data_IF_549838489506
#
_entry.id   IF_549838489506
#
_cell.length_a   1.000
_cell.length_b   1.000
_cell.length_c   1.000
_cell.angle_alpha   90.00
_cell.angle_beta   90.00
_cell.angle_gamma   90.00
#
_symmetry.space_group_name_H-M   'P 1'
#
loop_
_entity.id
_entity.type
_entity.pdbx_description
1 polymer ?
#
# COMPACT_ATOMS: atom_id res chain seq x y z
N UNK A 1 10.94 -2.47 -3.85
CA UNK A 1 9.78 -3.03 -4.62
C UNK A 1 8.18 -1.71 -4.28
N UNK A 2 8.10 -1.50 -2.30
CA UNK A 2 6.84 -0.77 -2.46
C UNK A 2 7.13 1.00 -3.02
N UNK A 3 8.29 1.20 -2.74
CA UNK A 3 8.84 2.94 -3.71
C UNK A 3 7.78 3.00 -4.61
N UNK A 4 8.61 1.71 -5.49
CA UNK A 4 8.51 1.81 -6.83
C UNK A 4 7.21 1.46 -7.33
N UNK A 5 6.30 0.50 -6.69
CA UNK A 5 5.17 0.49 -6.72
C UNK A 5 4.18 1.97 -6.86
N UNK A 6 4.38 2.55 -5.40
CA UNK A 6 3.94 3.97 -5.48
C UNK A 6 3.43 5.09 -5.97
N UNK A 7 5.18 5.14 -6.59
CA UNK A 7 5.41 5.84 -8.23
C UNK A 7 4.54 5.15 -9.13
N UNK A 8 4.68 4.05 -9.52
CA UNK A 8 4.31 3.41 -10.56
C UNK A 8 2.93 3.26 -10.93
N UNK A 9 2.20 3.20 -10.01
CA UNK A 9 0.96 3.37 -9.56
C UNK A 9 0.32 4.47 -10.23
N UNK A 10 0.99 5.87 -9.87
CA UNK A 10 0.55 7.56 -10.30
C UNK A 10 1.36 7.63 -11.59
N UNK A 11 2.39 7.48 -11.96
CA UNK A 11 2.94 8.06 -13.35
C UNK A 11 3.44 6.61 -14.07
N UNK A 12 2.52 5.40 -13.58
CA UNK A 12 3.00 4.54 -14.82
C UNK A 12 4.72 4.32 -14.88
N UNK A 13 4.86 4.17 -16.85
CA UNK A 13 6.38 3.84 -17.01
C UNK A 13 7.50 5.02 -17.76
N UNK A 14 6.92 6.23 -16.70
CA UNK A 14 7.51 7.71 -17.27
C UNK A 14 8.53 7.65 -16.23
N UNK A 15 9.16 6.21 -15.53
CA UNK A 15 10.10 6.32 -14.12
C UNK A 15 11.41 5.99 -14.73
N UNK A 16 12.40 6.56 -13.88
CA UNK A 16 13.77 5.96 -14.00
C UNK A 16 14.05 5.18 -13.09
N UNK A 17 14.42 3.97 -13.47
CA UNK A 17 14.65 2.89 -13.03
C UNK A 17 16.49 2.67 -12.21
N UNK A 18 16.25 3.34 -11.05
CA UNK A 18 17.56 3.01 -10.27
C UNK A 18 17.77 1.98 -9.67
N UNK A 19 18.28 0.93 -10.00
CA UNK A 19 18.32 -0.32 -9.00
C UNK A 19 19.47 0.00 -8.19
N UNK A 20 20.40 0.61 -8.57
CA UNK A 20 21.86 0.75 -7.63
C UNK A 20 22.04 2.29 -6.71
N UNK A 21 20.67 2.66 -6.20
CA UNK A 21 20.98 3.85 -5.45
C UNK A 21 22.47 3.50 -3.83
N UNK A 22 23.49 3.63 -4.23
CA UNK A 22 24.50 3.23 -3.25
C UNK A 22 24.97 5.12 -2.88
N UNK A 23 24.53 5.59 -1.40
CA UNK A 23 24.85 6.56 -1.37
C UNK A 23 26.37 7.47 -1.90
N UNK A 24 27.03 6.76 -2.49
CA UNK A 24 28.01 7.14 -3.62
C UNK A 24 27.62 7.79 -4.98
N UNK A 25 26.56 6.71 -5.47
CA UNK A 25 26.20 7.36 -6.77
C UNK A 25 24.69 8.19 -6.50
N UNK A 26 24.85 9.34 -6.34
CA UNK A 26 23.73 10.22 -6.14
C UNK A 26 23.57 10.86 -7.63
N UNK A 27 23.75 9.79 -8.88
CA UNK A 27 23.45 10.37 -9.92
C UNK A 27 21.90 10.14 -9.85
N UNK A 28 21.31 11.65 -10.65
CA UNK A 28 20.13 11.55 -10.91
C UNK A 28 19.86 10.31 -11.85
N UNK A 29 19.09 9.78 -12.11
CA UNK A 29 18.92 8.35 -12.80
C UNK A 29 18.66 8.92 -14.11
N UNK A 30 18.96 8.34 -15.65
CA UNK A 30 18.75 10.02 -16.52
C UNK A 30 17.18 9.30 -16.93
N UNK A 31 17.08 9.94 -18.30
CA UNK A 31 15.34 10.32 -18.76
C UNK A 31 14.88 8.98 -18.64
N UNK A 32 13.73 8.42 -18.42
CA UNK A 32 12.29 8.02 -18.80
C UNK A 32 13.16 7.01 -20.19
N UNK A 33 12.66 5.83 -19.77
CA UNK A 33 12.78 5.37 -21.41
C UNK A 33 12.05 6.12 -22.29
N UNK A 34 12.22 6.01 -23.41
CA UNK A 34 11.61 6.92 -24.46
C UNK A 34 10.09 6.33 -25.12
N UNK A 35 10.46 4.42 -24.94
CA UNK A 35 8.98 4.15 -25.59
C UNK A 35 8.29 3.49 -23.40
N UNK A 36 7.23 4.54 -23.57
CA UNK A 36 6.92 4.25 -22.49
C UNK A 36 5.73 2.86 -22.12
N UNK A 37 5.76 1.73 -23.19
CA UNK A 37 5.61 0.35 -22.64
C UNK A 37 6.12 -0.11 -22.73
N UNK A 38 7.48 0.07 -23.24
CA UNK A 38 8.73 -0.74 -22.58
C UNK A 38 8.91 -0.19 -21.25
N UNK A 39 9.28 1.04 -21.26
CA UNK A 39 8.94 1.29 -19.38
C UNK A 39 8.51 0.59 -19.05
N UNK A 40 6.97 0.69 -19.12
CA UNK A 40 5.79 -0.61 -18.14
C UNK A 40 6.38 -1.29 -17.94
N UNK A 41 6.84 -2.15 -19.11
CA UNK A 41 6.88 -3.66 -18.72
C UNK A 41 8.29 -3.66 -17.90
N UNK A 42 9.45 -3.02 -18.64
CA UNK A 42 10.59 -3.52 -17.26
C UNK A 42 10.47 -2.71 -15.99
N UNK A 43 9.40 -1.99 -15.38
CA UNK A 43 9.05 -1.26 -14.29
C UNK A 43 8.42 -2.66 -13.38
N UNK A 44 7.03 -3.06 -14.01
CA UNK A 44 6.40 -3.95 -13.67
C UNK A 44 7.14 -4.96 -13.63
N UNK A 45 8.06 -5.71 -14.12
CA UNK A 45 8.79 -6.61 -14.35
C UNK A 45 9.75 -6.59 -12.73
N UNK A 46 10.30 -5.83 -12.68
CA UNK A 46 11.39 -5.46 -11.47
C UNK A 46 10.99 -5.49 -10.49
N UNK A 47 9.50 -4.75 -10.39
CA UNK A 47 8.67 -4.66 -9.15
C UNK A 47 8.52 -6.25 -8.81
N UNK A 48 7.77 -7.28 -9.67
CA UNK A 48 7.69 -8.80 -9.17
C UNK A 48 9.00 -9.40 -8.71
N UNK A 49 9.77 -9.13 -9.80
CA UNK A 49 11.40 -9.41 -9.25
C UNK A 49 11.53 -9.66 -8.22
N UNK A 50 11.53 -8.12 -7.89
CA UNK A 50 12.08 -7.27 -5.70
C UNK A 50 11.13 -8.26 -4.83
N UNK A 51 9.52 -8.47 -5.10
CA UNK A 51 9.16 -9.21 -4.16
C UNK A 51 9.23 -10.54 -3.71
N UNK A 52 9.29 -11.17 -5.32
CA UNK A 52 10.02 -12.74 -5.30
C UNK A 52 11.26 -13.24 -4.61
N UNK A 53 12.08 -12.01 -4.55
CA UNK A 53 13.53 -12.52 -4.49
C UNK A 53 13.18 -12.16 -2.69
N UNK A 54 12.41 -11.45 -2.13
CA UNK A 54 12.64 -11.18 -0.78
C UNK A 54 11.49 -11.85 0.28
N UNK A 55 10.49 -11.91 -0.36
CA UNK A 55 9.40 -12.22 0.88
C UNK A 55 9.93 -13.77 1.70
N UNK A 56 10.49 -14.68 1.00
CA UNK A 56 10.63 -15.65 2.62
C UNK A 56 11.43 -14.72 3.37
N UNK A 57 12.26 -14.25 3.28
CA UNK A 57 13.17 -13.61 4.48
C UNK A 57 12.25 -12.87 5.38
N UNK A 58 10.62 -12.66 4.68
CA UNK A 58 10.03 -11.75 5.62
C UNK A 58 9.01 -12.47 6.65
N UNK A 59 8.95 -11.67 8.45
CA UNK A 59 8.46 -12.18 9.11
C UNK A 59 6.91 -12.70 8.66
N UNK A 60 6.36 -13.68 9.52
CA UNK A 60 4.54 -13.87 9.41
C UNK A 60 3.76 -12.92 10.58
N UNK A 61 2.67 -12.40 10.32
CA UNK A 61 2.01 -11.64 11.80
C UNK A 61 2.25 -10.89 12.70
N UNK A 62 3.56 -10.38 11.49
CA UNK A 62 4.17 -9.30 12.32
C UNK A 62 3.34 -7.49 11.56
N UNK A 63 2.38 -7.02 12.32
CA UNK A 63 1.26 -6.01 10.97
C UNK A 63 2.16 -4.70 11.70
N UNK A 64 3.22 -4.07 12.60
CA UNK A 64 4.18 -2.83 12.75
C UNK A 64 5.07 -2.96 11.77
N UNK A 65 5.52 -3.68 10.62
CA UNK A 65 6.26 -4.04 9.69
C UNK A 65 6.17 -4.82 8.23
N UNK A 66 6.43 -4.18 7.40
CA UNK A 66 6.48 -5.38 5.99
C UNK A 66 6.67 -6.85 6.83
N UNK A 67 5.77 -7.82 6.06
CA UNK A 67 5.66 -9.27 6.06
C UNK A 67 5.42 -9.72 5.42
N UNK A 68 5.22 -10.78 5.22
CA UNK A 68 4.88 -12.08 3.98
C UNK A 68 3.59 -11.82 3.42
N UNK A 69 2.38 -11.37 3.97
CA UNK A 69 1.26 -11.69 3.48
C UNK A 69 0.99 -9.87 2.61
N UNK A 70 1.99 -8.83 3.14
CA UNK A 70 1.99 -7.59 2.61
C UNK A 70 2.32 -7.49 1.24
N UNK A 71 3.62 -8.18 1.64
CA UNK A 71 4.69 -8.47 0.14
C UNK A 71 3.63 -9.23 -0.70
N UNK A 72 3.03 -10.30 -0.85
CA UNK A 72 2.07 -10.85 -1.43
C UNK A 72 1.10 -10.17 -1.69
N UNK A 73 0.45 -9.49 -1.11
CA UNK A 73 -0.91 -8.44 -1.04
C UNK A 73 -0.12 -7.47 -2.23
N UNK A 74 0.65 -6.53 -2.20
CA UNK A 74 1.36 -5.81 -3.29
C UNK A 74 1.92 -6.65 -4.33
N UNK A 75 2.41 -7.90 -4.72
CA UNK A 75 2.52 -8.79 -6.03
C UNK A 75 0.76 -8.97 -6.82
N UNK A 76 0.02 -9.41 -5.51
CA UNK A 76 -1.63 -9.88 -6.00
C UNK A 76 -2.03 -8.58 -6.90
N UNK A 77 -1.51 -7.01 -6.52
CA UNK A 77 -2.17 -5.76 -6.92
C UNK A 77 -1.27 -5.63 -7.98
N UNK A 78 -0.25 -5.97 -8.15
CA UNK A 78 0.53 -5.83 -9.79
C UNK A 78 -0.35 -7.13 -10.56
N UNK A 79 -0.60 -7.58 -10.26
CA UNK A 79 -0.62 -8.63 -11.34
C UNK A 79 -2.46 -8.45 -11.17
N UNK A 80 -2.93 -8.19 -10.77
CA UNK A 80 -4.31 -7.86 -10.47
C UNK A 80 -4.61 -6.49 -11.86
N UNK A 81 -3.69 -5.74 -11.81
CA UNK A 81 -3.41 -4.58 -12.69
C UNK A 81 -2.37 -4.90 -13.85
N UNK A 82 -2.22 -6.02 -14.02
CA UNK A 82 -1.03 -5.99 -15.30
C UNK A 82 -1.51 -5.92 -16.45
N UNK A 83 -2.71 -6.12 -16.78
CA UNK A 83 -3.23 -5.92 -18.27
C UNK A 83 -3.40 -4.09 -18.44
N UNK A 84 -3.46 -3.49 -17.51
CA UNK A 84 -3.51 -1.75 -18.05
C UNK A 84 -2.22 -1.44 -18.20
N UNK A 85 -1.39 -2.16 -17.33
CA UNK A 85 -0.01 -1.65 -17.00
C UNK A 85 1.23 -1.77 -18.38
N UNK A 86 0.57 -4.03 -18.90
CA UNK A 86 1.71 -4.14 -19.64
C UNK A 86 0.94 -4.78 -21.21
N UNK A 87 -0.50 -4.45 -20.82
CA UNK A 87 -1.29 -5.01 -21.71
C UNK A 87 -1.88 -7.02 -21.90
N UNK A 88 -0.90 -7.47 -20.74
CA UNK A 88 -1.05 -9.00 -20.52
C UNK A 88 -1.52 -8.76 -19.28
N UNK A 89 -2.93 -9.80 -19.47
CA UNK A 89 -3.67 -9.72 -18.35
C UNK A 89 -2.96 -11.02 -17.64
N UNK A 90 -2.85 -11.00 -16.02
CA UNK A 90 -2.11 -12.04 -15.41
C UNK A 90 -3.25 -12.47 -14.15
N UNK A 91 -4.30 -12.65 -14.52
CA UNK A 91 -5.50 -12.66 -13.39
C UNK A 91 -5.76 -14.21 -12.68
N UNK A 92 -4.87 -15.40 -13.21
CA UNK A 92 -5.14 -16.73 -12.98
C UNK A 92 -3.85 -16.47 -12.00
N UNK A 93 -2.77 -16.20 -12.16
CA UNK A 93 -1.54 -16.05 -11.10
C UNK A 93 -2.35 -15.15 -10.09
N UNK A 94 -2.74 -13.92 -10.12
CA UNK A 94 -3.52 -13.20 -8.76
C UNK A 94 -4.55 -14.22 -8.10
N UNK A 95 -5.26 -14.68 -9.05
CA UNK A 95 -6.43 -15.38 -7.91
C UNK A 95 -5.52 -16.84 -7.47
N UNK A 96 -4.38 -17.08 -8.01
CA UNK A 96 -3.93 -18.60 -7.29
C UNK A 96 -3.44 -17.74 -5.67
N UNK A 97 -2.67 -16.50 -5.99
CA UNK A 97 -1.96 -15.79 -5.03
C UNK A 97 -2.99 -15.41 -4.11
N UNK A 98 -3.86 -14.71 -4.10
CA UNK A 98 -5.35 -14.66 -3.54
C UNK A 98 -5.60 -16.12 -2.59
N UNK A 99 -6.00 -17.11 -3.15
CA UNK A 99 -6.04 -18.53 -3.01
C UNK A 99 -5.00 -18.74 -1.31
N UNK A 100 -3.93 -18.49 -1.72
CA UNK A 100 -3.13 -18.62 -1.09
C UNK A 100 -2.69 -18.35 0.52
N UNK A 101 -3.07 -16.48 0.45
CA UNK A 101 -3.68 -15.86 1.02
C UNK A 101 -4.63 -16.28 2.12
N UNK A 102 -5.62 -16.62 1.52
CA UNK A 102 -6.63 -17.43 2.39
C UNK A 102 -6.81 -18.53 2.94
N UNK A 103 -5.69 -19.52 2.22
CA UNK A 103 -5.33 -20.63 3.25
C UNK A 103 -4.61 -20.30 4.19
N UNK A 104 -3.62 -19.51 4.37
CA UNK A 104 -2.90 -18.82 5.82
C UNK A 104 -1.30 -19.10 5.26
N UNK A 105 -1.27 -19.21 4.23
CA UNK A 105 0.05 -19.73 3.90
C UNK A 105 1.47 -18.53 4.25
N UNK A 106 0.53 -16.76 3.93
CA UNK A 106 1.78 -16.48 4.43
C UNK A 106 1.66 -15.40 6.08
N UNK A 107 0.52 -15.99 6.77
CA UNK A 107 -0.06 -15.37 8.02
C UNK A 107 -0.96 -15.85 8.34
N UNK A 108 -2.06 -15.82 9.56
CA UNK A 108 -3.21 -16.18 9.40
C UNK A 108 -3.68 -14.77 9.77
N UNK A 109 -4.56 -14.49 8.85
CA UNK A 109 -5.81 -13.47 9.31
C UNK A 109 -7.57 -13.93 9.17
N UNK A 110 -8.16 -13.17 9.65
CA UNK A 110 -9.60 -12.97 9.56
C UNK A 110 -10.15 -11.87 9.57
N UNK A 111 -11.51 -11.95 8.67
CA UNK A 111 -12.63 -10.92 8.78
C UNK A 111 -13.24 -10.35 10.32
N UNK A 112 -12.86 -9.10 10.44
CA UNK A 112 -13.39 -8.42 12.24
C UNK A 112 -15.08 -9.07 11.86
N UNK A 113 -15.32 -9.12 13.17
CA UNK A 113 -16.66 -9.41 13.88
C UNK A 113 -17.35 -8.00 13.26
N UNK A 114 -16.87 -7.08 13.75
CA UNK A 114 -17.38 -5.97 13.31
C UNK A 114 -16.82 -4.89 12.37
N UNK A 115 -16.96 -4.45 11.43
CA UNK A 115 -16.52 -3.67 10.48
C UNK A 115 -15.25 -2.61 11.16
N UNK A 116 -16.64 -1.78 12.35
CA UNK A 116 -16.01 -0.61 12.87
C UNK A 116 -14.55 -1.07 13.78
N UNK A 117 -14.29 -2.31 14.08
CA UNK A 117 -12.78 -2.84 15.10
C UNK A 117 -11.90 -2.35 14.20
N UNK A 118 -11.70 -2.08 12.71
CA UNK A 118 -10.85 -2.29 11.80
C UNK A 118 -10.43 -0.24 12.29
N UNK A 119 -11.14 0.68 12.41
CA UNK A 119 -11.27 2.00 12.54
C UNK A 119 -10.82 2.44 14.43
N UNK A 120 -11.23 1.78 14.94
CA UNK A 120 -11.32 2.15 16.38
C UNK A 120 -9.69 2.41 16.62
N UNK A 121 -9.69 3.17 18.30
CA UNK A 121 -7.99 3.48 18.46
C UNK A 121 -7.32 2.18 18.83
N UNK A 122 -8.14 1.11 19.01
CA UNK A 122 -7.36 -0.12 19.66
C UNK A 122 -6.97 -1.35 18.56
N UNK A 123 -7.30 -0.75 17.26
CA UNK A 123 -7.41 -1.89 15.99
C UNK A 123 -6.06 -2.48 16.13
N UNK A 124 -5.07 -2.55 16.87
CA UNK A 124 -3.46 -3.06 16.90
C UNK A 124 -4.04 -4.53 16.82
N UNK A 125 -5.27 -5.28 17.80
CA UNK A 125 -5.31 -6.83 17.72
C UNK A 125 -6.55 -6.94 16.97
N UNK A 126 -7.04 -6.24 15.95
CA UNK A 126 -8.01 -6.10 15.03
C UNK A 126 -7.38 -7.33 14.00
N UNK A 127 -7.84 -8.61 13.66
CA UNK A 127 -7.64 -9.89 13.21
C UNK A 127 -7.42 -9.45 11.46
N UNK A 128 -8.27 -8.79 11.25
CA UNK A 128 -7.79 -8.36 9.98
C UNK A 128 -6.84 -7.70 9.30
N UNK A 129 -6.38 -6.70 10.22
CA UNK A 129 -5.14 -5.55 10.06
C UNK A 129 -3.64 -6.50 9.94
N UNK A 130 -3.53 -6.60 8.64
CA UNK A 130 -2.52 -7.46 7.51
C UNK A 130 -1.32 -6.05 8.22
N UNK A 131 -1.15 -5.04 8.00
CA UNK A 131 -0.03 -3.95 8.29
C UNK A 131 -0.69 -3.02 8.71
N UNK A 132 -0.09 -2.10 9.82
CA UNK A 132 -0.14 -0.70 10.29
C UNK A 132 1.00 -0.24 10.64
N UNK A 133 0.56 1.30 9.80
CA UNK A 133 1.48 2.26 10.48
C UNK A 133 1.31 3.01 11.58
N UNK A 134 2.15 2.49 12.49
CA UNK A 134 1.95 2.90 14.30
C UNK A 134 2.52 4.33 14.12
N UNK A 135 1.62 4.89 14.80
CA UNK A 135 1.49 6.50 15.61
C UNK A 135 1.92 6.54 16.84
N UNK A 136 2.54 7.33 17.10
CA UNK A 136 1.98 7.81 18.78
C UNK A 136 2.36 9.38 18.81
N UNK A 137 1.34 9.75 19.88
CA UNK A 137 1.14 11.33 19.98
C UNK A 137 2.60 11.85 20.21
N UNK A 138 2.63 12.86 19.32
CA UNK A 138 3.72 13.78 20.11
C UNK A 138 5.10 13.20 19.26
N UNK A 139 5.26 11.84 18.57
CA UNK A 139 6.75 11.61 17.87
C UNK A 139 6.52 11.36 16.81
N UNK A 140 5.38 10.98 16.31
CA UNK A 140 4.96 10.26 14.79
C UNK A 140 3.53 10.92 13.95
N UNK A 141 3.05 11.85 13.67
CA UNK A 141 2.07 11.85 13.21
C UNK A 141 1.84 12.35 11.83
N UNK A 142 1.38 10.94 11.85
CA UNK A 142 1.34 10.73 10.55
C UNK A 142 -0.15 10.77 9.67
N UNK A 143 -0.60 11.56 9.01
CA UNK A 143 -2.08 11.18 8.49
C UNK A 143 -3.05 12.20 8.92
N UNK A 144 -3.16 13.16 9.83
CA UNK A 144 -4.10 13.75 9.91
C UNK A 144 -4.48 14.84 8.70
N UNK A 145 -3.52 15.04 7.95
CA UNK A 145 -3.40 15.90 6.27
C UNK A 145 -4.46 14.68 5.55
N UNK A 146 -4.38 13.68 5.85
CA UNK A 146 -5.11 12.74 4.76
C UNK A 146 -6.83 12.66 5.00
N UNK A 147 -6.94 12.87 6.45
CA UNK A 147 -8.57 12.43 6.43
C UNK A 147 -9.18 13.95 7.03
N UNK A 148 -8.58 14.83 7.26
CA UNK A 148 -9.31 15.93 7.55
C UNK A 148 -10.03 16.29 6.42
N UNK A 149 -9.84 16.45 5.26
CA UNK A 149 -10.19 17.15 4.44
C UNK A 149 -11.92 16.35 3.32
N UNK A 150 -11.57 14.87 4.06
CA UNK A 150 -12.59 13.84 4.03
C UNK A 150 -13.88 14.03 5.32
N UNK A 151 -13.84 14.55 6.13
CA UNK A 151 -14.54 14.49 7.39
C UNK A 151 -15.23 15.80 7.10
N UNK A 152 -16.72 15.64 7.55
CA UNK A 152 -17.70 17.02 7.12
C UNK A 152 -17.46 18.19 8.77
N UNK A 153 -17.81 18.98 8.05
CA UNK A 153 -17.39 20.24 8.67
C UNK A 153 -18.42 19.92 10.93
N UNK A 154 -19.02 19.12 10.46
CA UNK A 154 -20.05 18.91 12.11
C UNK A 154 -19.72 17.88 12.76
N UNK A 155 -18.66 16.99 11.98
CA UNK A 155 -18.32 15.70 12.40
C UNK A 155 -17.79 15.57 14.15
N UNK A 156 -17.83 16.77 14.85
CA UNK A 156 -17.37 16.74 16.10
C UNK A 156 -18.71 16.78 16.70
N UNK A 157 -19.61 17.24 16.92
CA UNK A 157 -21.51 16.76 17.30
C UNK A 157 -21.49 15.59 17.80
N UNK A 158 -20.70 14.73 16.54
CA UNK A 158 -21.67 13.23 16.37
C UNK A 158 -20.35 12.59 16.95
N UNK A 159 -19.35 12.69 17.53
CA UNK A 159 -17.91 12.64 18.43
C UNK A 159 -17.66 12.89 19.19
N UNK A 160 -19.05 13.84 19.90
CA UNK A 160 -18.57 14.47 21.55
C UNK A 160 -17.56 15.32 21.66
N UNK A 161 -17.22 16.15 20.73
CA UNK A 161 -15.38 16.90 20.47
C UNK A 161 -16.37 17.70 20.84
N UNK A 162 -15.63 19.15 20.68
CA UNK A 162 -15.68 20.72 20.84
C UNK A 162 -15.02 21.39 19.59
N UNK A 163 -16.17 22.23 19.29
CA UNK A 163 -16.34 22.86 17.79
C UNK A 163 -15.20 23.66 17.12
N UNK A 164 -14.01 23.69 18.23
CA UNK A 164 -12.72 24.33 17.89
C UNK A 164 -11.76 23.62 17.38
N UNK A 165 -11.92 22.14 17.06
CA UNK A 165 -10.87 21.11 16.42
C UNK A 165 -11.40 20.72 15.02
N UNK A 166 -12.78 21.77 14.36
CA UNK A 166 -13.30 20.88 13.34
C UNK A 166 -12.38 20.30 12.05
N UNK A 167 -12.74 19.68 11.56
CA UNK A 167 -12.72 19.18 10.20
C UNK A 167 -12.15 20.68 9.03
N UNK A 168 -11.85 20.42 7.80
CA UNK A 168 -12.14 21.21 7.09
C UNK A 168 -13.65 20.58 6.23
N UNK A 169 -14.09 22.13 5.73
CA UNK A 169 -15.40 22.43 5.51
C UNK A 169 -15.74 21.31 3.69
N UNK A 170 -15.45 20.16 3.75
CA UNK A 170 -14.91 19.21 2.52
C UNK A 170 -16.80 18.77 2.59
N UNK A 171 -17.50 19.05 1.42
CA UNK A 171 -18.60 18.85 0.75
C UNK A 171 -18.21 17.21 0.30
N UNK A 172 -18.97 16.39 1.13
CA UNK A 172 -18.98 15.09 0.32
C UNK A 172 -20.20 15.05 -0.34
N UNK A 173 -19.74 14.70 -1.88
CA UNK A 173 -21.04 14.11 -2.82
C UNK A 173 -21.73 12.83 -2.65
N UNK A 174 -22.80 12.79 -1.76
CA UNK A 174 -23.77 12.36 -1.36
C UNK A 174 -23.63 10.95 -2.91
#
# INVERSE_FOLDING_TARGET
>A
AWAYYNIYEIWGGALPLNIKASAESAEIPGTADPDFNTSCQKIFDFIVEELDGCWEALPQNESNRMNQAVNRMLKMRMLLNSEVFTGVAKYDECATLAQEILDGKYGTYSIAADHRDIYTIDNVNCPEVVMAFATEVGQLNIGWMKNMPSLPYNIWEYMGGTYEQSGWNCTCLA
#
